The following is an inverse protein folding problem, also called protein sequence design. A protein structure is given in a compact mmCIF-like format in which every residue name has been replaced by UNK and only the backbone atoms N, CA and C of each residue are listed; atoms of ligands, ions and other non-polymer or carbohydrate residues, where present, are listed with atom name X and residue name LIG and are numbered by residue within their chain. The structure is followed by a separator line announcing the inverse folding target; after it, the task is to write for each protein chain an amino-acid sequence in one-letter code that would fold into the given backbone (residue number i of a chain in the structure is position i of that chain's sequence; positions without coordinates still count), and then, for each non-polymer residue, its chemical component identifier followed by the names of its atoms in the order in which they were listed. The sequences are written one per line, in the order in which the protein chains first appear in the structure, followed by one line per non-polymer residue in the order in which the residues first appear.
data_IF_520473560201
#
_entry.id   IF_520473560201
#
_cell.length_a   1.000
_cell.length_b   1.000
_cell.length_c   1.000
_cell.angle_alpha   90.00
_cell.angle_beta   90.00
_cell.angle_gamma   90.00
#
_symmetry.space_group_name_H-M   'P 1'
#
loop_
_entity.id
_entity.type
_entity.pdbx_description
1 polymer ?
#
# COMPACT_ATOMS: atom_id res chain seq x y z
N UNK A 1 24.03 2.87 -4.33
CA UNK A 1 23.27 1.67 -3.72
C UNK A 1 21.75 2.36 -3.28
N UNK A 2 21.62 3.38 -3.25
CA UNK A 2 20.59 4.04 -2.79
C UNK A 2 18.93 4.65 -3.70
N UNK A 3 19.50 4.71 -5.20
CA UNK A 3 18.88 5.24 -6.17
C UNK A 3 18.36 3.94 -6.36
N UNK A 4 18.12 2.90 -6.84
CA UNK A 4 17.91 1.60 -7.46
C UNK A 4 16.75 1.57 -6.14
N UNK A 5 16.73 1.70 -4.78
CA UNK A 5 15.80 1.46 -4.23
C UNK A 5 15.00 2.43 -4.03
N UNK A 6 15.15 3.55 -4.10
CA UNK A 6 13.87 4.47 -4.24
C UNK A 6 13.28 4.65 -5.72
N UNK A 7 14.01 4.28 -6.95
CA UNK A 7 13.14 3.91 -8.24
C UNK A 7 11.78 2.64 -8.21
N UNK A 8 12.53 1.47 -7.38
CA UNK A 8 11.55 0.58 -6.85
C UNK A 8 10.37 0.96 -6.26
N UNK A 9 10.97 1.38 -5.26
CA UNK A 9 9.66 2.18 -4.39
C UNK A 9 8.78 3.04 -5.35
N UNK A 10 9.22 3.45 -5.95
CA UNK A 10 8.28 4.54 -7.17
C UNK A 10 7.66 3.87 -7.68
N UNK A 11 8.59 2.89 -8.51
CA UNK A 11 7.67 2.14 -9.42
C UNK A 11 6.04 1.35 -8.54
N UNK A 12 6.51 0.74 -7.37
CA UNK A 12 5.53 0.30 -6.87
C UNK A 12 4.65 1.10 -6.25
N UNK A 13 4.66 2.12 -5.84
CA UNK A 13 3.33 3.02 -5.58
C UNK A 13 2.75 3.53 -6.76
N UNK A 14 3.05 3.61 -7.59
CA UNK A 14 2.18 3.66 -9.15
C UNK A 14 1.64 2.43 -9.10
N UNK A 15 1.90 1.06 -9.10
CA UNK A 15 1.65 0.24 -9.45
C UNK A 15 -0.10 -0.43 -8.04
N UNK A 16 0.45 0.42 -6.84
CA UNK A 16 -0.20 0.11 -5.89
C UNK A 16 -1.52 1.12 -6.37
N UNK A 17 -1.65 2.36 -6.93
CA UNK A 17 -2.07 3.04 -7.13
C UNK A 17 -3.60 2.92 -8.31
N UNK A 18 -2.46 2.01 -9.31
CA UNK A 18 -3.38 1.45 -10.26
C UNK A 18 -4.09 0.35 -9.73
N UNK A 19 -3.64 -0.40 -9.39
CA UNK A 19 -4.61 -1.66 -8.65
C UNK A 19 -5.39 -1.06 -7.21
N UNK A 20 -5.17 -0.12 -6.71
CA UNK A 20 -6.92 0.66 -6.01
C UNK A 20 -7.73 1.14 -6.77
N UNK A 21 -7.09 1.56 -7.95
CA UNK A 21 -8.17 1.73 -8.70
C UNK A 21 -8.76 0.33 -9.49
N UNK A 22 -8.43 -0.54 -9.79
CA UNK A 22 -8.81 -1.59 -10.32
C UNK A 22 -9.87 -1.99 -9.35
N UNK A 23 -8.94 -2.08 -8.15
CA UNK A 23 -10.14 -2.43 -6.57
C UNK A 23 -11.61 -1.65 -6.50
N UNK A 24 -11.38 -0.64 -6.65
CA UNK A 24 -12.24 0.07 -6.12
C UNK A 24 -13.51 0.28 -7.99
N UNK A 25 -12.95 -0.18 -8.74
CA UNK A 25 -14.09 -0.52 -9.65
C UNK A 25 -14.64 -1.87 -9.83
N UNK A 26 -13.87 -2.92 -9.65
CA UNK A 26 -14.13 -4.14 -8.89
C UNK A 26 -14.89 -4.48 -7.35
N UNK A 27 -14.79 -3.85 -6.76
CA UNK A 27 -15.42 -3.09 -5.81
C UNK A 27 -17.30 -3.13 -6.23
N UNK A 28 -17.30 -1.87 -6.81
CA UNK A 28 -18.25 -1.49 -7.25
C UNK A 28 -19.46 -2.26 -8.53
N UNK A 29 -18.77 -3.28 -8.71
CA UNK A 29 -19.71 -4.04 -9.60
C UNK A 29 -19.17 -5.39 -8.64
N UNK A 30 -18.92 -5.59 -7.95
CA UNK A 30 -18.95 -7.08 -6.90
C UNK A 30 -20.16 -7.27 -6.03
N UNK A 31 -19.66 -6.09 -5.30
CA UNK A 31 -20.42 -5.31 -3.82
C UNK A 31 -20.02 -6.41 -2.68
N UNK A 32 -18.88 -7.08 -2.90
CA UNK A 32 -18.34 -8.30 -1.84
C UNK A 32 -17.68 -7.57 -1.06
N UNK A 33 -17.34 -8.40 0.12
CA UNK A 33 -16.89 -7.50 1.52
C UNK A 33 -15.72 -8.00 1.61
N UNK A 34 -15.01 -9.04 0.79
CA UNK A 34 -13.81 -9.72 -0.01
C UNK A 34 -13.11 -8.62 -0.43
N UNK A 35 -13.30 -8.30 -1.99
CA UNK A 35 -13.11 -7.40 -2.77
C UNK A 35 -13.13 -5.92 -1.98
N UNK A 36 -13.57 -5.44 -0.61
CA UNK A 36 -13.55 -4.04 -0.02
C UNK A 36 -12.18 -4.23 0.94
N UNK A 37 -11.78 -5.90 1.58
CA UNK A 37 -10.51 -6.12 2.23
C UNK A 37 -9.57 -5.67 1.46
N UNK A 38 -9.66 -6.27 0.07
CA UNK A 38 -8.69 -5.95 -0.79
C UNK A 38 -8.24 -4.35 -1.34
N UNK A 39 -9.85 -3.93 -1.63
CA UNK A 39 -9.63 -2.50 -1.70
C UNK A 39 -8.65 -1.27 -0.71
N UNK A 40 -9.39 -1.63 0.67
CA UNK A 40 -8.19 -1.14 1.74
C UNK A 40 -7.30 -1.59 1.63
N UNK A 41 -6.89 -2.40 1.73
CA UNK A 41 -5.29 -3.17 1.29
C UNK A 41 -4.12 -2.52 0.64
N UNK A 42 -4.86 -2.23 -0.80
CA UNK A 42 -4.11 -1.14 -1.77
C UNK A 42 -4.30 0.04 -1.57
N UNK A 43 -5.60 0.87 -0.87
CA UNK A 43 -5.38 1.89 -0.47
C UNK A 43 -4.49 2.39 0.87
N UNK A 44 -4.18 1.44 1.65
CA UNK A 44 -3.35 1.77 2.63
C UNK A 44 -1.87 1.79 2.06
N UNK A 45 -1.83 0.71 0.91
CA UNK A 45 -0.61 0.53 0.25
C UNK A 45 0.11 2.08 -0.73
N UNK A 46 -1.24 2.63 -1.02
CA UNK A 46 -1.07 3.61 -1.77
C UNK A 46 -0.80 5.35 -0.70
N UNK A 47 -1.31 5.15 0.29
CA UNK A 47 -0.58 5.72 1.35
C UNK A 47 0.30 6.12 1.87
N UNK A 48 0.81 4.58 2.15
CA UNK A 48 2.31 4.31 2.58
C UNK A 48 3.18 4.71 1.77
N UNK A 49 2.70 4.53 0.18
CA UNK A 49 3.54 5.21 -0.70
C UNK A 49 3.49 7.00 -0.55
N UNK A 50 2.78 7.57 -0.65
CA UNK A 50 2.68 9.07 -0.71
C UNK A 50 3.10 9.53 0.11
N UNK A 51 3.69 8.86 1.45
CA UNK A 51 3.94 9.09 2.78
C UNK A 51 5.37 8.86 2.74
N UNK A 52 6.34 7.72 1.88
CA UNK A 52 7.57 7.12 1.51
C UNK A 52 7.98 8.87 0.86
N UNK A 53 7.58 9.27 -0.33
CA UNK A 53 7.78 10.34 -0.96
C UNK A 53 7.80 11.86 -0.68
N UNK A 54 6.97 12.22 0.88
CA UNK A 54 6.77 12.83 1.12
C UNK A 54 8.18 12.78 2.33
N UNK A 55 8.29 11.78 3.15
CA UNK A 55 9.90 11.75 3.50
C UNK A 55 11.00 11.69 2.99
N UNK A 56 10.88 11.31 1.55
CA UNK A 56 11.81 11.74 0.87
C UNK A 56 12.38 13.30 0.55
N UNK A 57 11.47 13.73 0.37
CA UNK A 57 11.37 15.55 -0.09
C UNK A 57 11.65 16.00 1.48
N UNK A 58 11.28 15.44 2.67
CA UNK A 58 11.39 16.10 3.80
C UNK A 58 12.39 15.37 4.87
N UNK A 59 13.36 15.27 4.81
CA UNK A 59 14.86 14.43 5.72
C UNK A 59 14.36 14.17 7.11
N UNK A 60 13.38 15.19 7.94
CA UNK A 60 13.21 15.32 8.92
C UNK A 60 12.70 14.05 9.83
N UNK A 61 11.41 13.62 8.99
CA UNK A 61 10.23 12.58 9.22
C UNK A 61 10.79 10.91 8.98
N UNK A 62 12.39 10.61 8.91
CA UNK A 62 12.76 9.57 8.42
C UNK A 62 12.57 8.46 9.71
N UNK A 63 13.29 9.19 10.96
CA UNK A 63 13.52 7.87 11.77
C UNK A 63 12.04 7.96 12.72
N UNK A 64 11.19 8.63 12.11
CA UNK A 64 9.32 7.86 12.49
C UNK A 64 9.00 7.69 11.84
N UNK A 65 9.03 7.20 10.60
CA UNK A 65 8.62 6.67 9.49
C UNK A 65 8.95 5.00 9.45
N UNK A 66 9.94 4.80 9.47
CA UNK A 66 10.99 3.71 9.66
C UNK A 66 9.86 2.31 10.26
N UNK A 67 10.07 2.71 11.64
CA UNK A 67 8.64 2.00 12.67
C UNK A 67 7.45 1.64 12.16
N UNK A 68 7.20 3.01 11.70
CA UNK A 68 5.62 2.70 11.19
C UNK A 68 4.73 2.49 10.22
N UNK A 69 6.33 2.31 8.82
CA UNK A 69 5.99 1.83 7.99
C UNK A 69 5.80 0.08 7.91
N UNK A 70 6.64 -0.31 8.86
CA UNK A 70 6.91 -2.14 9.04
C UNK A 70 5.56 -2.39 9.52
N UNK A 71 4.92 -1.06 10.61
CA UNK A 71 3.46 -1.92 10.78
C UNK A 71 2.73 -1.77 9.86
N UNK A 72 2.45 -0.88 9.08
CA UNK A 72 1.75 -0.97 8.19
C UNK A 72 1.95 -1.45 7.36
N UNK A 73 2.98 -2.50 6.97
CA UNK A 73 3.23 -3.17 5.63
C UNK A 73 2.45 -4.72 6.49
N UNK A 74 2.62 -4.91 7.58
CA UNK A 74 2.23 -5.70 8.59
C UNK A 74 0.69 -6.31 8.41
N UNK A 75 0.28 -5.01 8.61
CA UNK A 75 -1.19 -5.12 8.81
C UNK A 75 -2.16 -5.20 7.26
N UNK A 76 -1.57 -4.88 6.40
CA UNK A 76 -1.68 -5.02 4.30
C UNK A 76 -1.66 -6.56 4.03
N UNK A 77 -0.57 -7.17 4.90
CA UNK A 77 0.13 -8.45 4.66
C UNK A 77 -1.12 -9.76 5.34
N UNK A 78 -1.45 -9.24 6.73
CA UNK A 78 -2.66 -9.68 7.41
C UNK A 78 -3.94 -9.66 6.74
N UNK A 79 -4.37 -8.09 6.28
CA UNK A 79 -5.66 -8.21 5.45
C UNK A 79 -5.46 -9.13 4.21
N UNK A 80 -4.63 -8.83 3.65
CA UNK A 80 -4.32 -10.02 2.42
C UNK A 80 -4.87 -11.41 2.55
N UNK A 81 -3.89 -11.78 3.42
CA UNK A 81 -3.48 -13.24 3.89
C UNK A 81 -5.05 -13.53 4.16
N UNK A 82 -5.97 -12.50 4.93
CA UNK A 82 -7.43 -13.26 5.64
C UNK A 82 -8.24 -12.77 4.04
N UNK A 83 -8.19 -12.44 3.64
CA UNK A 83 -9.06 -12.46 1.85
C UNK A 83 -8.66 -13.73 1.41
N UNK A 84 -7.20 -14.25 1.16
CA UNK A 84 -6.85 -15.44 0.83
C UNK A 84 -7.46 -16.88 1.58
N UNK A 85 -6.45 -17.03 2.14
CA UNK A 85 -7.35 -17.94 3.24
C UNK A 85 -8.77 -18.34 3.83
N UNK A 86 -9.41 -16.97 3.47
CA UNK A 86 -10.95 -17.49 3.65
C UNK A 86 -11.88 -18.03 2.46
N UNK A 87 -11.27 -19.31 2.10
CA UNK A 87 -12.04 -19.16 0.73
C UNK A 87 -13.10 -19.61 0.92
#
# INVERSE_FOLDING_TARGET
MSDYLNVLAAWITIFSIALTVVAAVAYSRVRNTRVLLVMMAFALFAVQGVVLTLSLIYEDWSDVYLPASVLLDTVIIVLLAMTVLKK
#
